data_IF_922185744262
#
_entry.id   IF_922185744262
#
_cell.length_a   1.000
_cell.length_b   1.000
_cell.length_c   1.000
_cell.angle_alpha   90.00
_cell.angle_beta   90.00
_cell.angle_gamma   90.00
#
_symmetry.space_group_name_H-M   'P 1'
#
loop_
_entity.id
_entity.type
_entity.pdbx_description
1 polymer ?
#
# COMPACT_ATOMS: atom_id res chain seq x y z
N UNK A 1 26.10 -5.93 -17.14
CA UNK A 1 26.04 -4.63 -16.39
C UNK A 1 24.36 -4.40 -16.75
N UNK A 2 23.34 -4.30 -16.22
CA UNK A 2 22.19 -3.73 -16.46
C UNK A 2 22.27 -2.37 -16.42
N UNK A 3 22.07 -1.64 -16.97
CA UNK A 3 22.02 -0.13 -16.93
C UNK A 3 20.98 -0.14 -15.65
N UNK A 4 21.50 0.83 -14.66
CA UNK A 4 20.64 1.23 -13.48
C UNK A 4 19.46 1.86 -13.96
N UNK A 5 19.06 2.36 -15.43
CA UNK A 5 18.20 2.96 -16.13
C UNK A 5 17.20 1.40 -16.35
N UNK A 6 17.24 0.83 -16.74
CA UNK A 6 16.06 -0.35 -16.33
C UNK A 6 15.34 -0.87 -15.19
N UNK A 7 16.36 -0.95 -14.55
CA UNK A 7 16.02 -0.94 -12.97
C UNK A 7 15.10 0.27 -12.25
N UNK A 8 15.14 1.36 -12.31
CA UNK A 8 14.59 2.29 -12.15
C UNK A 8 12.94 2.73 -13.16
N UNK A 9 13.54 2.13 -14.05
CA UNK A 9 12.19 1.62 -15.57
C UNK A 9 10.56 0.85 -14.88
N UNK A 10 11.36 -0.45 -14.62
CA UNK A 10 10.99 -1.41 -13.83
C UNK A 10 10.61 -1.30 -13.02
N UNK A 11 11.56 -0.65 -11.87
CA UNK A 11 10.42 -0.34 -10.50
C UNK A 11 9.12 0.47 -10.42
N UNK A 12 9.15 2.00 -11.62
CA UNK A 12 8.42 2.95 -12.25
C UNK A 12 6.90 2.31 -12.50
N UNK A 13 7.12 1.15 -13.14
CA UNK A 13 6.37 0.01 -14.06
C UNK A 13 5.62 -0.60 -12.84
N UNK A 14 6.64 -1.65 -11.77
CA UNK A 14 5.43 -1.81 -11.01
C UNK A 14 5.25 -1.13 -9.79
N UNK A 15 5.36 -0.07 -9.46
CA UNK A 15 4.89 1.26 -8.84
C UNK A 15 3.21 1.27 -9.11
N UNK A 16 3.09 1.56 -10.95
CA UNK A 16 2.01 1.90 -11.27
C UNK A 16 1.43 1.02 -11.49
N UNK A 17 1.67 -0.63 -11.57
CA UNK A 17 0.41 -1.53 -11.42
C UNK A 17 0.28 -1.87 -10.10
N UNK A 18 0.90 -1.36 -9.22
CA UNK A 18 0.74 -1.55 -7.51
C UNK A 18 0.23 -0.23 -7.21
N UNK A 19 -0.35 0.86 -7.48
CA UNK A 19 -1.16 1.87 -7.72
C UNK A 19 -2.66 1.38 -8.25
N UNK A 20 -2.31 1.03 -9.28
CA UNK A 20 -3.29 0.43 -10.38
C UNK A 20 -4.31 -0.67 -9.56
N UNK A 21 -3.56 -1.72 -8.54
CA UNK A 21 -4.44 -2.70 -7.89
C UNK A 21 -4.85 -1.73 -6.35
N UNK A 22 -4.17 -0.84 -6.10
CA UNK A 22 -4.67 -0.05 -4.49
C UNK A 22 -5.71 0.78 -5.13
N UNK A 23 -5.86 1.40 -6.32
CA UNK A 23 -7.01 2.23 -7.32
C UNK A 23 -8.54 0.94 -6.89
N UNK A 24 -8.38 0.11 -7.66
CA UNK A 24 -9.16 -1.24 -7.92
C UNK A 24 -9.63 -1.90 -6.27
N UNK A 25 -8.54 -1.03 -5.26
CA UNK A 25 -9.04 -1.60 -3.95
C UNK A 25 -10.27 -0.30 -3.13
N UNK A 26 -9.26 0.46 -3.58
CA UNK A 26 -10.20 1.70 -2.79
C UNK A 26 -11.70 1.61 -3.35
N UNK A 27 -11.73 1.65 -5.00
CA UNK A 27 -13.03 1.37 -5.53
C UNK A 27 -14.22 0.57 -5.13
N UNK A 28 -13.38 -0.63 -4.22
CA UNK A 28 -13.71 -1.94 -4.13
C UNK A 28 -14.12 -1.28 -2.58
N UNK A 29 -13.78 -1.03 -1.47
CA UNK A 29 -14.13 -0.40 -0.58
C UNK A 29 -14.80 0.77 -0.54
N UNK A 30 -15.65 1.83 -1.72
CA UNK A 30 -16.05 2.26 -1.78
C UNK A 30 -17.19 1.86 -2.20
N UNK A 31 -17.59 1.16 -3.37
CA UNK A 31 -18.66 -0.30 -3.43
C UNK A 31 -18.90 -0.71 -2.04
N UNK A 32 -17.96 -1.77 -1.18
CA UNK A 32 -18.32 -1.81 -0.02
C UNK A 32 -19.49 -1.17 1.03
N UNK A 33 -18.89 0.50 1.13
CA UNK A 33 -18.83 1.20 1.90
C UNK A 33 -20.95 1.99 1.40
N UNK A 34 -21.19 1.85 0.18
CA UNK A 34 -22.27 2.39 -0.09
C UNK A 34 -23.54 1.14 -0.45
N UNK A 35 -22.74 0.06 -0.76
CA UNK A 35 -23.53 -1.13 -0.28
C UNK A 35 -24.07 -1.72 0.68
N UNK A 36 -23.22 -1.28 1.61
CA UNK A 36 -23.39 -1.58 3.29
C UNK A 36 -24.85 -0.53 3.66
N UNK A 37 -24.58 0.92 3.43
CA UNK A 37 -25.58 1.58 3.54
C UNK A 37 -26.37 1.58 3.26
N UNK A 38 -27.18 0.76 1.59
CA UNK A 38 -28.02 0.47 0.86
C UNK A 38 -28.80 -0.78 1.67
N UNK A 39 -28.06 -2.03 1.64
CA UNK A 39 -28.32 -3.64 1.90
C UNK A 39 -28.38 -4.06 3.21
N UNK A 40 -27.38 -3.27 3.94
CA UNK A 40 -27.35 -4.08 5.43
C UNK A 40 -25.58 -5.08 5.41
N UNK A 41 -25.77 -5.73 4.40
CA UNK A 41 -24.76 -6.46 4.32
C UNK A 41 -23.75 -6.34 3.34
N UNK A 42 -22.60 -7.40 3.41
CA UNK A 42 -21.85 -7.10 2.27
C UNK A 42 -21.54 -8.13 1.16
N UNK A 43 -21.88 -7.47 0.25
CA UNK A 43 -21.67 -8.69 -1.10
C UNK A 43 -20.70 -9.72 -1.32
N UNK A 44 -20.90 -11.35 -1.03
CA UNK A 44 -19.55 -12.01 -0.97
C UNK A 44 -18.84 -11.86 -2.40
N UNK A 45 -19.32 -11.73 -3.64
CA UNK A 45 -18.56 -11.31 -5.04
C UNK A 45 -17.58 -9.82 -4.87
N UNK A 46 -17.97 -8.98 -3.26
CA UNK A 46 -16.60 -7.80 -3.35
C UNK A 46 -15.76 -8.62 -2.56
N UNK A 47 -15.78 -9.38 -1.84
CA UNK A 47 -14.95 -9.80 -0.73
C UNK A 47 -13.95 -10.48 -1.00
N UNK A 48 -14.93 -11.50 -2.27
CA UNK A 48 -13.96 -12.42 -3.14
C UNK A 48 -12.82 -11.82 -3.77
N UNK A 49 -13.23 -10.58 -4.40
CA UNK A 49 -12.64 -10.05 -5.50
C UNK A 49 -11.80 -9.10 -4.67
N UNK A 50 -11.65 -8.43 -3.46
CA UNK A 50 -10.72 -7.92 -2.82
C UNK A 50 -9.84 -8.92 -2.89
N UNK A 51 -9.95 -9.96 -1.63
CA UNK A 51 -9.30 -11.14 -1.61
C UNK A 51 -8.25 -11.13 -2.87
N UNK A 52 -8.81 -11.52 -3.69
CA UNK A 52 -8.01 -12.25 -5.10
C UNK A 52 -6.94 -10.24 -5.39
N UNK A 53 -7.53 -9.51 -5.57
CA UNK A 53 -6.77 -7.97 -5.35
C UNK A 53 -5.77 -8.00 -4.67
N UNK A 54 -5.83 -8.26 -3.23
CA UNK A 54 -4.82 -8.56 -2.09
C UNK A 54 -3.95 -9.79 -2.65
N UNK A 55 -3.97 -10.44 -2.55
CA UNK A 55 -3.21 -11.90 -3.30
C UNK A 55 -2.21 -11.32 -4.63
N UNK A 56 -2.80 -10.82 -5.65
CA UNK A 56 -2.29 -10.21 -6.60
C UNK A 56 -0.99 -9.13 -6.23
N UNK A 57 -1.22 -8.26 -5.37
CA UNK A 57 -0.78 -7.48 -4.44
C UNK A 57 0.68 -7.65 -4.02
N UNK A 58 0.31 -8.85 -3.12
CA UNK A 58 1.74 -9.72 -2.87
C UNK A 58 2.27 -10.41 -3.33
N UNK A 59 1.62 -10.99 -4.60
CA UNK A 59 3.07 -11.63 -5.46
C UNK A 59 3.60 -10.54 -6.11
N UNK A 60 2.80 -9.25 -6.92
CA UNK A 60 3.60 -8.37 -7.71
C UNK A 60 4.34 -7.86 -6.70
N UNK A 61 4.26 -7.63 -5.46
CA UNK A 61 5.44 -6.57 -4.33
C UNK A 61 6.56 -7.72 -4.57
N UNK A 62 6.26 -9.02 -3.97
CA UNK A 62 6.84 -9.93 -3.66
C UNK A 62 7.86 -10.23 -4.91
N UNK A 63 7.61 -10.44 -6.28
CA UNK A 63 8.03 -10.41 -7.49
C UNK A 63 8.99 -8.86 -7.51
N UNK A 64 8.45 -8.05 -7.35
CA UNK A 64 9.51 -6.91 -7.43
C UNK A 64 10.52 -6.87 -6.58
N UNK A 65 10.40 -7.06 -5.06
CA UNK A 65 11.56 -6.89 -4.30
C UNK A 65 12.83 -8.10 -4.98
N UNK A 66 12.35 -9.22 -5.23
CA UNK A 66 13.29 -10.63 -6.11
C UNK A 66 13.59 -9.98 -6.86
N UNK A 67 12.68 -9.47 -8.29
CA UNK A 67 13.90 -8.41 -9.21
C UNK A 67 14.88 -7.84 -9.32
N UNK A 68 13.84 -6.97 -8.15
CA UNK A 68 15.19 -5.34 -7.80
C UNK A 68 16.25 -5.42 -6.63
N UNK A 69 16.58 -6.89 -6.41
CA UNK A 69 17.08 -6.98 -4.95
C UNK A 69 18.50 -7.28 -5.53
N UNK A 70 18.75 -7.67 -6.55
CA UNK A 70 20.58 -7.38 -6.71
C UNK A 70 20.96 -6.52 -7.73
N UNK A 71 19.86 -5.97 -8.24
CA UNK A 71 19.90 -4.54 -9.22
C UNK A 71 19.81 -3.09 -8.74
N UNK A 72 18.74 -2.84 -7.57
CA UNK A 72 18.10 -1.88 -6.97
C UNK A 72 17.97 -2.41 -5.40
N UNK A 73 18.68 -2.01 -4.73
CA UNK A 73 18.81 -2.84 -3.27
C UNK A 73 17.37 -1.40 -2.54
N UNK A 74 17.80 -0.69 -2.91
CA UNK A 74 16.85 0.66 -2.55
C UNK A 74 15.78 0.57 -2.53
N UNK A 75 15.52 0.47 -3.86
CA UNK A 75 13.77 0.26 -4.21
C UNK A 75 13.47 -0.91 -4.13
N UNK A 76 14.18 -1.91 -3.97
CA UNK A 76 13.44 -3.83 -3.50
C UNK A 76 13.06 -2.81 -1.84
N UNK A 77 13.83 -2.24 -1.03
CA UNK A 77 13.75 -1.93 0.23
C UNK A 77 12.67 -0.65 0.91
N UNK A 78 12.34 0.31 -0.27
CA UNK A 78 11.40 0.61 -0.59
C UNK A 78 9.90 0.09 -0.34
N UNK A 79 9.66 -0.61 -1.56
CA UNK A 79 8.76 -2.07 -2.05
C UNK A 79 8.14 -2.74 -0.30
N UNK A 80 9.36 -3.14 0.20
CA UNK A 80 9.36 -3.50 1.32
C UNK A 80 8.69 -3.24 2.44
N UNK A 81 9.15 -1.54 2.55
CA UNK A 81 9.02 -0.39 3.64
C UNK A 81 7.31 0.04 3.55
N UNK A 82 6.96 0.42 1.91
CA UNK A 82 5.66 0.61 1.44
C UNK A 82 4.29 -0.53 1.66
N UNK A 83 4.70 -1.48 0.89
CA UNK A 83 3.91 -3.04 0.66
C UNK A 83 4.00 -3.36 2.22
N UNK A 84 4.79 -4.83 2.27
CA UNK A 84 5.19 -5.35 3.18
C UNK A 84 4.78 -4.67 4.74
N UNK A 85 5.01 -3.99 5.24
CA UNK A 85 5.48 -3.40 6.48
C UNK A 85 3.95 -3.01 6.95
N UNK A 86 3.61 -1.80 6.12
CA UNK A 86 2.00 -1.69 6.22
C UNK A 86 0.94 -2.67 6.31
N UNK A 87 1.05 -3.63 5.59
CA UNK A 87 0.20 -4.88 5.13
C UNK A 87 0.63 -5.99 6.36
N UNK A 88 1.73 -6.21 7.02
CA UNK A 88 1.91 -6.79 8.07
C UNK A 88 1.79 -6.02 9.60
N UNK A 89 1.52 -4.89 9.43
CA UNK A 89 1.70 -4.30 10.96
C UNK A 89 -0.10 -4.57 10.79
N UNK A 90 -0.80 -3.79 9.84
CA UNK A 90 -2.37 -4.11 9.92
C UNK A 90 -2.77 -5.78 10.30
N UNK A 91 -2.10 -6.36 9.49
CA UNK A 91 -2.63 -7.93 9.50
C UNK A 91 -2.82 -8.49 11.24
N UNK A 92 -1.01 -8.31 11.25
CA UNK A 92 -1.33 -8.07 12.76
C UNK A 92 -2.11 -7.85 14.34
N UNK A 93 -2.37 -6.75 13.78
CA UNK A 93 -2.95 -5.68 14.60
C UNK A 93 -4.39 -6.14 14.44
N UNK A 94 -5.33 -6.57 13.59
CA UNK A 94 -6.08 -7.05 12.95
C UNK A 94 -6.68 -8.17 13.65
N UNK A 95 -5.38 -9.03 13.61
CA UNK A 95 -5.66 -10.41 14.32
C UNK A 95 -5.52 -10.68 15.84
N UNK A 96 -5.06 -9.64 16.38
CA UNK A 96 -4.86 -9.25 17.99
C UNK A 96 -5.84 -8.87 18.64
N UNK A 97 -6.29 -7.67 17.77
CA UNK A 97 -7.64 -7.26 18.18
C UNK A 97 -9.07 -7.26 18.12
N UNK A 98 -9.24 -8.46 17.15
CA UNK A 98 -10.91 -8.93 16.54
C UNK A 98 -10.34 -10.74 16.31
N UNK A 99 -11.64 -11.34 16.42
CA UNK A 99 -12.17 -12.29 16.32
C UNK A 99 -12.44 -12.46 14.90
N UNK A 100 -11.75 -11.59 13.94
CA UNK A 100 -12.02 -12.02 12.19
C UNK A 100 -12.25 -13.59 11.71
N UNK A 101 -12.83 -14.09 10.67
CA UNK A 101 -11.70 -15.01 10.28
C UNK A 101 -10.64 -14.51 9.17
N UNK A 102 -9.36 -15.57 9.39
CA UNK A 102 -8.43 -15.56 8.22
C UNK A 102 -8.38 -14.46 6.55
N UNK A 103 -9.79 -14.67 6.08
CA UNK A 103 -10.00 -14.39 4.74
C UNK A 103 -10.46 -12.79 5.20
N UNK A 104 -11.45 -12.34 6.16
CA UNK A 104 -11.88 -11.26 6.35
C UNK A 104 -10.78 -10.35 6.88
N UNK A 105 -9.79 -10.92 8.12
CA UNK A 105 -8.54 -9.80 8.26
C UNK A 105 -7.84 -9.93 6.94
N UNK A 106 -7.22 -10.35 5.64
CA UNK A 106 -6.79 -10.53 4.91
C UNK A 106 -7.54 -9.26 3.76
N UNK A 107 -9.06 -9.51 3.73
CA UNK A 107 -9.48 -8.57 2.62
C UNK A 107 -9.68 -7.23 3.50
N UNK A 108 -10.16 -7.15 4.75
CA UNK A 108 -9.90 -5.92 5.58
C UNK A 108 -8.50 -4.68 5.81
N UNK A 109 -7.51 -5.78 5.46
CA UNK A 109 -5.97 -5.59 5.31
C UNK A 109 -5.36 -4.69 4.38
N UNK A 110 -6.07 -6.01 3.18
CA UNK A 110 -5.15 -4.68 1.83
C UNK A 110 -6.17 -3.41 1.65
N UNK A 111 -7.63 -3.74 1.61
CA UNK A 111 -8.56 -2.33 1.62
C UNK A 111 -8.07 -1.42 2.63
N UNK A 112 -7.66 -1.45 3.48
CA UNK A 112 -7.35 -0.65 4.50
C UNK A 112 -5.88 -0.27 4.32
N UNK A 113 -4.85 -1.18 3.42
CA UNK A 113 -3.83 -0.44 3.05
C UNK A 113 -3.91 0.79 1.64
N UNK A 114 -5.45 -0.03 0.65
CA UNK A 114 -5.13 0.99 -0.62
C UNK A 114 -5.42 2.28 -0.24
N UNK A 115 -6.20 3.18 -0.02
CA UNK A 115 -5.95 4.84 -0.13
C UNK A 115 -4.96 5.08 0.60
N UNK A 116 -4.23 4.65 2.13
CA UNK A 116 -2.87 5.38 2.42
C UNK A 116 -1.92 4.78 1.43
N UNK A 117 -1.90 3.97 0.84
CA UNK A 117 -1.03 3.57 -0.37
C UNK A 117 -0.93 4.23 -1.53
N UNK A 118 -1.90 4.96 -1.98
CA UNK A 118 -1.94 6.16 -3.38
C UNK A 118 -1.93 7.24 -2.73
N UNK A 119 -1.74 7.35 -1.39
CA UNK A 119 -1.10 8.87 -0.96
C UNK A 119 0.56 8.94 -0.35
N UNK A 120 0.74 7.79 0.30
CA UNK A 120 1.86 7.59 0.37
C UNK A 120 3.53 7.02 -0.70
N UNK A 121 2.84 6.58 -1.79
CA UNK A 121 3.76 6.82 -2.77
C UNK A 121 3.83 8.14 -3.53
N UNK A 122 3.14 9.06 -4.06
CA UNK A 122 3.30 10.77 -4.50
C UNK A 122 3.89 11.19 -3.43
N UNK A 123 3.68 10.96 -1.97
CA UNK A 123 4.41 11.33 -1.05
C UNK A 123 5.97 10.85 -0.99
N UNK A 124 6.39 9.88 -1.23
CA UNK A 124 7.49 9.33 -1.28
C UNK A 124 8.16 10.05 -2.91
N UNK A 125 7.52 9.99 -3.46
CA UNK A 125 8.06 10.29 -5.29
C UNK A 125 8.49 11.32 -5.28
N UNK A 126 7.16 12.45 -5.18
CA UNK A 126 7.14 13.61 -5.22
C UNK A 126 7.80 14.60 -4.27
N UNK A 127 7.56 14.21 -3.27
CA UNK A 127 8.53 15.33 -2.20
C UNK A 127 10.32 15.14 -2.12
N UNK A 128 10.66 14.51 -2.82
CA UNK A 128 12.16 14.60 -3.06
C UNK A 128 11.90 15.83 -4.69
N UNK A 129 11.23 15.47 -5.44
CA UNK A 129 11.18 16.04 -6.64
C UNK A 129 11.00 17.41 -6.51
N UNK A 130 9.64 17.80 -5.30
CA UNK A 130 9.58 19.39 -4.89
C UNK A 130 10.65 20.06 -4.67
N UNK A 131 11.35 19.32 -3.50
CA UNK A 131 12.43 19.81 -2.91
C UNK A 131 13.87 20.29 -3.57
N UNK A 132 13.79 18.74 -4.74
CA UNK A 132 15.31 19.46 -5.26
C UNK A 132 14.61 21.17 -6.04
N UNK A 133 13.12 20.52 -6.63
CA UNK A 133 12.98 22.23 -7.30
C UNK A 133 12.52 23.39 -6.55
N UNK A 134 12.07 23.47 -5.28
CA UNK A 134 12.49 24.75 -4.79
C UNK A 134 13.99 24.93 -4.21
N UNK A 135 14.06 24.00 -3.22
CA UNK A 135 15.86 24.52 -3.39
C UNK A 135 17.13 24.44 -4.46
N UNK A 136 16.49 23.98 -5.47
CA UNK A 136 17.81 24.24 -6.70
C UNK A 136 18.86 23.15 -6.55
N UNK A 137 18.42 22.09 -5.56
CA UNK A 137 19.23 21.05 -5.20
C UNK A 137 19.67 19.79 -6.62
N UNK A 138 21.22 19.66 -6.69
CA UNK A 138 21.73 19.15 -7.68
C UNK A 138 21.37 17.69 -7.34
N UNK A 139 20.87 16.22 -8.25
CA UNK A 139 20.44 14.89 -7.68
C UNK A 139 22.11 14.61 -6.48
N UNK A 140 22.97 15.04 -6.70
CA UNK A 140 24.09 14.59 -6.04
C UNK A 140 24.09 15.13 -5.02
N UNK A 141 23.87 16.51 -4.43
CA UNK A 141 23.39 17.24 -3.50
C UNK A 141 22.19 16.46 -2.51
N UNK A 142 20.98 16.54 -3.16
CA UNK A 142 19.92 15.53 -2.66
C UNK A 142 20.23 14.39 -1.79
N UNK A 143 20.89 13.63 -2.91
CA UNK A 143 21.79 11.92 -2.19
C UNK A 143 22.14 12.45 -1.29
N UNK A 144 23.41 12.91 -1.00
CA UNK A 144 24.27 13.43 0.36
C UNK A 144 23.21 13.86 1.81
N UNK A 145 22.51 14.31 1.17
CA UNK A 145 21.18 15.19 1.97
C UNK A 145 20.66 14.26 2.63
N UNK A 146 20.17 12.43 2.06
CA UNK A 146 19.55 12.09 2.51
C UNK A 146 17.58 12.46 2.23
N UNK A 147 17.57 13.26 1.45
CA UNK A 147 16.51 13.33 1.25
C UNK A 147 15.32 12.39 0.59
N UNK A 148 15.92 11.42 -0.07
CA UNK A 148 14.74 10.18 -0.45
C UNK A 148 14.75 9.13 0.65
N UNK A 149 15.69 9.20 1.56
CA UNK A 149 15.67 8.43 2.66
C UNK A 149 14.74 9.07 3.41
N UNK A 150 14.54 10.14 3.48
CA UNK A 150 13.39 10.67 5.04
C UNK A 150 12.02 11.06 3.97
N UNK A 151 11.82 11.30 2.72
CA UNK A 151 10.75 10.84 2.14
C UNK A 151 10.20 9.45 2.20
N UNK A 152 10.94 8.72 1.80
CA UNK A 152 10.62 7.20 1.67
C UNK A 152 10.08 6.60 3.31
N UNK A 153 11.24 7.00 4.77
CA UNK A 153 9.96 6.96 5.72
C UNK A 153 8.81 7.70 6.05
N UNK A 154 8.88 8.86 5.91
CA UNK A 154 7.58 9.92 5.63
C UNK A 154 6.89 9.18 4.49
N UNK A 155 6.50 9.09 3.97
CA UNK A 155 5.48 8.10 3.01
C UNK A 155 5.10 6.51 3.70
N UNK A 156 6.44 5.55 4.18
CA UNK A 156 6.04 4.38 4.99
C UNK A 156 5.12 4.70 6.47
N UNK A 157 5.72 5.80 7.19
CA UNK A 157 4.21 6.29 8.04
C UNK A 157 3.02 6.85 7.62
N UNK A 158 3.19 7.30 6.99
CA UNK A 158 1.53 7.89 5.94
C UNK A 158 1.01 6.68 5.76
N UNK A 159 1.20 5.31 5.32
CA UNK A 159 0.97 4.50 4.82
C UNK A 159 0.41 3.99 5.49
N UNK A 160 1.27 3.28 7.02
CA UNK A 160 1.12 2.64 7.85
C UNK A 160 0.03 3.69 9.30
N UNK A 161 -0.01 4.43 9.39
CA UNK A 161 -1.03 4.92 9.68
C UNK A 161 -2.30 5.31 9.07
N UNK A 162 -1.97 6.21 8.12
CA UNK A 162 -3.17 5.76 7.20
C UNK A 162 -3.96 3.94 7.18
N UNK A 163 -3.54 3.19 7.12
CA UNK A 163 -3.90 1.69 7.06
C UNK A 163 -4.06 1.65 8.55
N UNK A 164 -3.82 1.91 9.65
CA UNK A 164 -3.94 0.99 11.03
C UNK A 164 -5.18 1.92 11.08
N UNK A 165 -5.74 3.77 10.95
CA UNK A 165 -6.67 4.29 10.92
C UNK A 165 -7.91 3.75 10.53
N UNK A 166 -7.53 3.42 8.87
CA UNK A 166 -8.70 3.04 7.95
C UNK A 166 -9.26 1.25 8.11
N UNK A 167 -8.29 0.76 9.05
CA UNK A 167 -8.76 -0.23 9.65
C UNK A 167 -9.94 -0.45 10.55
N UNK A 168 -9.01 0.08 11.52
CA UNK A 168 -10.18 0.41 12.85
C UNK A 168 -11.80 0.65 12.16
N UNK A 169 -11.91 1.38 11.32
CA UNK A 169 -12.88 1.92 10.91
C UNK A 169 -13.86 0.72 10.53
N UNK A 170 -12.87 -0.03 9.27
CA UNK A 170 -13.40 -1.09 8.16
C UNK A 170 -14.06 -2.28 9.10
N UNK A 171 -13.05 -2.61 10.28
CA UNK A 171 -13.82 -3.51 10.98
C UNK A 171 -14.61 -3.49 11.92
N UNK A 172 -14.86 -2.46 12.29
CA UNK A 172 -16.04 -1.95 13.19
C UNK A 172 -17.24 -2.27 12.19
N UNK A 173 -17.14 -2.01 11.17
CA UNK A 173 -18.58 -2.16 10.28
C UNK A 173 -18.83 -3.51 9.82
N UNK A 174 -17.81 -4.47 9.82
CA UNK A 174 -17.45 -5.74 9.05
C UNK A 174 -18.55 -6.76 10.23
N UNK A 175 -18.14 -6.40 11.40
CA UNK A 175 -18.28 -6.74 12.77
C UNK A 175 -20.02 -6.86 12.67
N UNK A 176 -20.43 -5.36 12.67
CA UNK A 176 -22.23 -4.86 12.19
C UNK A 176 -22.71 -5.81 11.84
N UNK A 177 -21.94 -6.14 10.13
CA UNK A 177 -22.93 -7.09 9.52
C UNK A 177 -22.72 -8.27 9.36
N UNK A 178 -21.84 -8.71 10.08
CA UNK A 178 -22.08 -9.95 10.64
C UNK A 178 -22.76 -10.79 11.81
N UNK A 179 -23.56 -9.51 12.78
CA UNK A 179 -24.44 -9.50 13.88
C UNK A 179 -25.67 -9.53 13.64
N UNK A 180 -25.95 -9.02 12.09
CA UNK A 180 -27.74 -8.90 11.49
C UNK A 180 -27.96 -9.87 11.07
#
# INVERSE_FOLDING_TARGET
MSNGFGAAFGGMMLLAVLSGMALLLGISLAGIFVLQRRTGSIPRFLRYLSFAVVVGVILIAGFSVAALFDEATMLATVFLAIVFVPLGVVTLYLHRENDLSRIDIVVTTGVAWSIPFLIGVPVTIGVPVLINRIFGLSPAESRQLGVYWIASVVGAIVVVFGALRLSRHVSKRMITATSS
#
